data_IF_080747201929
#
_entry.id   IF_080747201929
#
_cell.length_a   1.000
_cell.length_b   1.000
_cell.length_c   1.000
_cell.angle_alpha   90.00
_cell.angle_beta   90.00
_cell.angle_gamma   90.00
#
_symmetry.space_group_name_H-M   'P 1'
#
loop_
_entity.id
_entity.type
_entity.pdbx_description
1 polymer ?
#
# COMPACT_ATOMS: atom_id res chain seq x y z
N UNK A 1 64.43 9.68 -27.70
CA UNK A 1 63.33 9.15 -27.62
C UNK A 1 62.57 8.80 -26.64
N UNK A 2 62.54 10.03 -26.05
CA UNK A 2 61.39 10.20 -24.79
C UNK A 2 60.99 11.39 -24.30
N UNK A 3 60.46 12.15 -25.86
CA UNK A 3 59.50 13.36 -25.57
C UNK A 3 57.86 12.76 -25.92
N UNK A 4 57.75 11.63 -26.17
CA UNK A 4 56.38 11.21 -26.90
C UNK A 4 55.49 10.87 -26.04
N UNK A 5 55.86 10.13 -24.82
CA UNK A 5 54.92 9.38 -24.27
C UNK A 5 54.19 9.72 -22.98
N UNK A 6 55.13 10.74 -22.51
CA UNK A 6 54.14 11.41 -21.26
C UNK A 6 53.47 12.56 -21.84
N UNK A 7 53.05 12.70 -23.26
CA UNK A 7 51.87 13.84 -23.93
C UNK A 7 50.53 12.74 -23.64
N UNK A 8 50.70 11.30 -24.03
CA UNK A 8 49.36 10.37 -24.58
C UNK A 8 49.01 10.03 -23.06
N UNK A 9 49.21 10.17 -22.22
CA UNK A 9 49.16 10.14 -20.47
C UNK A 9 48.31 11.19 -19.65
N UNK A 10 48.92 12.47 -20.37
CA UNK A 10 47.60 13.76 -19.78
C UNK A 10 46.28 13.85 -20.69
N UNK A 11 46.40 13.18 -21.44
CA UNK A 11 45.24 13.49 -22.32
C UNK A 11 44.01 12.44 -22.04
N UNK A 12 44.46 11.29 -21.66
CA UNK A 12 43.70 10.56 -21.36
C UNK A 12 42.97 10.76 -19.44
N UNK A 13 43.92 11.58 -19.48
CA UNK A 13 42.87 11.91 -17.66
C UNK A 13 42.22 12.84 -17.60
N UNK A 14 41.48 13.48 -19.06
CA UNK A 14 41.28 14.82 -19.03
C UNK A 14 39.44 14.11 -19.74
N UNK A 15 39.91 13.48 -20.94
CA UNK A 15 38.77 12.15 -21.41
C UNK A 15 38.26 11.61 -20.07
N UNK A 16 38.57 11.22 -19.20
CA UNK A 16 38.56 10.84 -18.02
C UNK A 16 37.89 11.42 -16.93
N UNK A 17 38.22 12.72 -16.58
CA UNK A 17 37.40 13.46 -15.64
C UNK A 17 35.91 14.34 -16.42
N UNK A 18 36.09 14.51 -18.12
CA UNK A 18 34.79 14.92 -19.02
C UNK A 18 34.00 13.97 -18.51
N UNK A 19 34.55 12.61 -18.64
CA UNK A 19 33.00 11.51 -18.79
C UNK A 19 32.61 11.11 -17.46
N UNK A 20 33.25 11.52 -15.66
CA UNK A 20 32.70 11.81 -14.63
C UNK A 20 31.86 12.69 -14.54
N UNK A 21 31.96 13.75 -15.00
CA UNK A 21 31.16 15.02 -14.84
C UNK A 21 29.89 14.69 -15.56
N UNK A 22 29.86 13.91 -16.46
CA UNK A 22 28.54 13.19 -17.48
C UNK A 22 27.80 12.79 -16.73
N UNK A 23 27.97 11.19 -16.24
CA UNK A 23 28.21 10.66 -15.39
C UNK A 23 27.14 11.39 -14.16
N UNK A 24 27.93 12.33 -13.46
CA UNK A 24 27.59 12.74 -12.38
C UNK A 24 26.16 13.74 -12.98
N UNK A 25 26.06 14.70 -14.32
CA UNK A 25 25.23 15.23 -14.21
C UNK A 25 23.77 14.29 -14.82
N UNK A 26 23.98 12.99 -15.13
CA UNK A 26 23.24 12.34 -15.43
C UNK A 26 22.29 10.89 -13.99
N UNK A 27 23.10 11.15 -13.15
CA UNK A 27 22.62 10.94 -11.98
C UNK A 27 21.44 11.99 -11.47
N UNK A 28 22.05 13.71 -11.83
CA UNK A 28 21.33 14.49 -11.33
C UNK A 28 20.01 14.71 -12.06
N UNK A 29 19.69 13.71 -13.16
CA UNK A 29 18.71 14.02 -14.71
C UNK A 29 17.65 12.76 -14.20
N UNK A 30 18.53 11.87 -13.64
CA UNK A 30 16.94 10.72 -13.13
C UNK A 30 16.75 10.61 -11.72
N UNK A 31 16.43 12.54 -11.38
CA UNK A 31 15.16 13.02 -10.91
C UNK A 31 13.91 12.98 -11.31
N UNK A 32 13.50 11.69 -11.99
CA UNK A 32 12.38 11.37 -12.80
C UNK A 32 11.54 10.62 -12.49
N UNK A 33 11.82 9.54 -11.46
CA UNK A 33 11.29 8.42 -10.97
C UNK A 33 11.93 8.53 -9.58
N UNK A 34 12.05 8.81 -8.68
CA UNK A 34 11.23 9.50 -7.14
C UNK A 34 9.90 8.98 -7.12
N UNK A 35 9.50 7.51 -6.90
CA UNK A 35 9.10 7.13 -6.03
C UNK A 35 8.83 8.14 -4.30
N UNK A 36 8.23 8.51 -4.25
CA UNK A 36 8.52 9.47 -3.21
C UNK A 36 8.74 8.65 -1.88
N UNK A 37 9.88 8.64 -1.17
CA UNK A 37 10.44 7.79 -0.32
C UNK A 37 9.48 9.00 1.08
N UNK A 38 8.72 8.24 1.79
CA UNK A 38 8.17 8.99 2.74
C UNK A 38 8.70 9.36 3.69
N UNK A 39 9.34 10.44 3.85
CA UNK A 39 9.78 11.00 5.14
C UNK A 39 9.36 10.25 6.22
N UNK A 40 9.94 9.79 7.17
CA UNK A 40 9.73 8.47 7.68
C UNK A 40 11.00 8.31 9.30
N UNK A 41 11.27 8.92 9.94
CA UNK A 41 12.04 8.63 10.86
C UNK A 41 10.90 7.14 12.10
N UNK A 42 10.85 6.42 11.09
CA UNK A 42 10.48 5.60 12.75
C UNK A 42 11.57 4.52 12.29
N UNK A 43 11.92 3.64 13.42
CA UNK A 43 12.65 2.32 14.04
C UNK A 43 12.28 1.60 12.83
N UNK A 44 13.21 1.27 12.46
CA UNK A 44 13.09 -0.53 11.29
C UNK A 44 12.42 -1.28 12.16
N UNK A 45 12.20 -1.92 13.10
CA UNK A 45 11.03 -2.27 13.86
C UNK A 45 9.31 -2.49 13.39
N UNK A 46 9.01 -0.92 13.71
CA UNK A 46 7.77 -0.43 13.34
C UNK A 46 7.27 -0.53 11.92
N UNK A 47 8.39 -0.72 11.21
CA UNK A 47 7.73 -0.39 9.73
C UNK A 47 7.36 -2.11 9.29
N UNK A 48 8.10 -2.65 10.15
CA UNK A 48 8.16 -4.30 9.77
C UNK A 48 6.47 -4.94 10.63
N UNK A 49 6.10 -4.39 11.50
CA UNK A 49 4.73 -4.59 12.20
C UNK A 49 3.73 -3.80 11.61
N UNK A 50 4.13 -2.57 11.06
CA UNK A 50 2.91 -1.99 9.72
C UNK A 50 2.69 -2.96 8.50
N UNK A 51 3.74 -3.10 8.27
CA UNK A 51 3.54 -4.30 6.54
C UNK A 51 2.63 -5.63 6.87
N UNK A 52 3.27 -6.25 8.46
CA UNK A 52 2.36 -7.44 8.75
C UNK A 52 0.57 -6.67 8.92
N UNK A 53 0.79 -5.45 9.71
CA UNK A 53 -1.09 -5.12 9.82
C UNK A 53 -1.69 -5.07 8.18
N UNK A 54 -0.88 -4.27 7.31
CA UNK A 54 -1.37 -4.17 5.83
C UNK A 54 -1.44 -5.55 4.87
N UNK A 55 -1.06 -6.56 5.02
CA UNK A 55 -0.80 -7.90 4.78
C UNK A 55 -1.84 -8.44 5.46
N UNK A 56 -2.22 -8.26 6.56
CA UNK A 56 -3.92 -9.13 7.45
C UNK A 56 -4.69 -8.52 6.82
N UNK A 57 -4.91 -6.94 6.92
CA UNK A 57 -6.34 -6.12 6.14
C UNK A 57 -6.19 -6.57 4.39
N UNK A 58 -5.15 -6.40 3.81
CA UNK A 58 -5.18 -6.93 2.68
C UNK A 58 -6.37 -8.39 2.27
N UNK A 59 -5.69 -8.98 3.11
CA UNK A 59 -5.97 -10.41 2.95
C UNK A 59 -7.09 -10.97 3.73
N UNK A 60 -7.58 -10.12 4.49
CA UNK A 60 -8.94 -10.62 5.33
C UNK A 60 -10.42 -10.31 4.37
N UNK A 61 -10.09 -9.17 3.44
CA UNK A 61 -11.14 -8.74 2.54
C UNK A 61 -12.61 -8.66 3.21
N UNK A 62 -12.36 -7.99 4.43
CA UNK A 62 -13.44 -8.03 5.70
C UNK A 62 -13.14 -6.77 6.65
N UNK A 63 -13.90 -6.12 7.39
CA UNK A 63 -13.95 -5.30 8.52
C UNK A 63 -13.25 -5.73 9.65
N UNK A 64 -11.79 -5.87 10.20
CA UNK A 64 -11.39 -6.35 11.54
C UNK A 64 -11.09 -5.54 12.57
N UNK A 65 -11.87 -6.15 13.51
CA UNK A 65 -11.25 -5.31 14.84
C UNK A 65 -9.71 -4.96 15.22
N UNK A 66 -9.78 -4.01 16.30
CA UNK A 66 -8.22 -3.65 16.69
C UNK A 66 -8.17 -5.24 17.64
N UNK A 67 -8.62 -5.56 18.29
CA UNK A 67 -8.74 -6.92 19.28
C UNK A 67 -8.38 -7.89 17.97
N UNK A 68 -8.83 -8.46 17.38
CA UNK A 68 -8.47 -9.57 16.29
C UNK A 68 -7.19 -9.49 15.40
N UNK A 69 -6.86 -7.58 15.18
CA UNK A 69 -6.03 -7.46 14.49
C UNK A 69 -4.68 -7.54 15.36
N UNK A 70 -4.50 -7.35 16.59
CA UNK A 70 -3.81 -7.23 17.86
C UNK A 70 -3.42 -8.45 18.35
N UNK A 71 -4.51 -10.20 17.89
CA UNK A 71 -4.58 -11.57 18.42
C UNK A 71 -3.57 -11.70 16.88
N UNK A 72 -3.69 -11.52 15.91
CA UNK A 72 -2.99 -12.11 14.72
C UNK A 72 -1.24 -11.89 14.52
N UNK A 73 -1.06 -10.26 14.82
CA UNK A 73 -0.05 -9.81 14.54
C UNK A 73 1.12 -9.91 15.76
N UNK A 74 0.14 -10.37 17.40
CA UNK A 74 0.72 -10.20 17.99
C UNK A 74 1.02 -9.31 18.72
N UNK A 75 0.78 -8.18 18.98
CA UNK A 75 0.84 -6.68 19.17
C UNK A 75 -0.17 -6.27 20.45
N UNK A 76 0.10 -5.52 21.44
CA UNK A 76 -0.78 -4.55 22.03
C UNK A 76 -2.10 -3.93 21.38
N UNK A 77 -3.07 -3.90 21.61
CA UNK A 77 -4.51 -3.15 20.86
C UNK A 77 -4.12 -1.60 20.66
N UNK A 78 -3.36 -1.27 21.90
CA UNK A 78 -3.09 0.16 22.18
C UNK A 78 -1.86 0.58 20.88
N UNK A 79 -1.14 -0.34 20.42
CA UNK A 79 -0.09 0.02 19.27
C UNK A 79 -0.82 0.09 18.41
N UNK A 80 -1.85 -1.30 17.92
CA UNK A 80 -1.94 -1.71 16.69
C UNK A 80 -2.69 -0.21 16.48
N UNK A 81 -3.83 0.35 17.11
CA UNK A 81 -4.69 1.16 16.94
C UNK A 81 -4.00 2.37 16.94
N UNK A 82 -2.25 2.62 17.21
CA UNK A 82 -1.60 3.77 16.80
C UNK A 82 -0.51 3.25 14.98
N UNK A 83 -0.78 2.07 15.23
CA UNK A 83 0.00 2.09 13.59
C UNK A 83 -1.00 2.26 12.28
N UNK A 84 -2.36 1.21 12.86
CA UNK A 84 -3.24 1.83 11.85
C UNK A 84 -3.81 3.49 11.34
N UNK A 85 -3.48 3.42 12.49
CA UNK A 85 -4.14 5.42 12.12
C UNK A 85 -3.00 6.03 11.52
N UNK A 86 -1.82 5.97 11.40
CA UNK A 86 -1.04 6.07 10.47
C UNK A 86 -1.15 5.37 9.20
N UNK A 87 -0.91 4.37 9.29
CA UNK A 87 -1.88 3.25 7.97
C UNK A 87 -2.30 4.40 7.18
N UNK A 88 -3.60 4.85 7.96
CA UNK A 88 -4.89 5.09 7.17
C UNK A 88 -4.09 6.40 6.70
N UNK A 89 -3.63 7.66 7.38
CA UNK A 89 -2.97 8.64 7.06
C UNK A 89 -2.18 8.64 5.37
N UNK A 90 -1.22 7.39 6.13
CA UNK A 90 -0.53 7.10 4.99
C UNK A 90 -1.07 7.27 3.26
N UNK A 91 -1.99 6.33 3.40
CA UNK A 91 -3.11 5.53 2.03
C UNK A 91 -3.83 6.80 1.66
N UNK A 92 -4.36 7.44 2.89
CA UNK A 92 -4.86 8.68 2.61
C UNK A 92 -4.14 9.77 1.73
N UNK A 93 -2.75 10.31 1.88
CA UNK A 93 -2.10 10.67 1.03
C UNK A 93 -1.61 10.55 0.01
N UNK A 94 -1.55 9.03 -0.05
CA UNK A 94 -0.99 8.51 -1.53
C UNK A 94 -2.41 8.87 -2.42
N UNK A 95 -2.15 8.98 -3.34
CA UNK A 95 -3.03 8.86 -4.64
C UNK A 95 -2.53 7.39 -5.24
N UNK A 96 -3.24 6.82 -4.68
CA UNK A 96 -3.60 5.26 -5.23
C UNK A 96 -5.18 4.52 -4.81
N UNK A 97 -5.14 3.85 -5.73
CA UNK A 97 -6.49 3.28 -5.93
C UNK A 97 -7.38 2.52 -4.65
N UNK A 98 -7.01 2.30 -3.68
CA UNK A 98 -6.83 1.61 -2.90
C UNK A 98 -6.68 2.90 -1.18
N UNK A 99 -7.66 2.57 -0.67
CA UNK A 99 -7.09 3.08 0.85
C UNK A 99 -8.03 2.34 2.13
N UNK A 100 -7.89 2.77 2.82
CA UNK A 100 -8.25 2.57 4.72
C UNK A 100 -9.31 2.85 4.87
N UNK A 101 -10.35 2.29 5.21
CA UNK A 101 -11.24 3.04 6.19
C UNK A 101 -11.72 2.17 7.60
N UNK A 102 -12.03 3.31 8.32
CA UNK A 102 -12.36 3.13 9.79
C UNK A 102 -13.91 2.57 9.58
N UNK A 103 -14.64 1.85 9.81
CA UNK A 103 -16.03 1.44 10.30
C UNK A 103 -16.55 0.72 11.37
N UNK A 104 -17.80 1.50 11.81
CA UNK A 104 -18.08 0.80 13.38
C UNK A 104 -16.98 0.26 14.39
N UNK A 105 -15.64 1.04 14.50
CA UNK A 105 -14.31 0.24 15.45
C UNK A 105 -13.79 -0.41 14.59
N UNK A 106 -14.28 -1.08 13.23
CA UNK A 106 -13.54 -2.15 12.42
C UNK A 106 -12.58 -1.42 11.07
N UNK A 107 -12.14 -1.80 11.07
CA UNK A 107 -10.85 -1.34 10.09
C UNK A 107 -10.80 -2.19 8.81
N UNK A 108 -11.04 -1.98 7.61
CA UNK A 108 -11.24 -2.47 6.28
C UNK A 108 -10.43 -1.97 5.17
N UNK A 109 -9.62 -2.55 4.13
CA UNK A 109 -8.65 -2.02 3.05
C UNK A 109 -10.01 -2.30 1.93
N UNK A 110 -10.08 -1.00 1.06
CA UNK A 110 -10.98 -1.54 -0.12
C UNK A 110 -10.43 -0.41 -1.01
N UNK A 111 -11.32 -0.73 -2.38
CA UNK A 111 -11.06 0.31 -3.52
C UNK A 111 -10.93 1.26 -3.13
N UNK A 112 -11.29 2.62 -3.54
CA UNK A 112 -11.45 3.79 -3.76
C UNK A 112 -13.09 3.70 -4.36
N UNK A 113 -14.16 4.63 -3.85
CA UNK A 113 -15.19 4.82 -4.93
C UNK A 113 -15.07 5.48 -5.97
N UNK A 114 -14.27 6.53 -6.54
CA UNK A 114 -13.95 6.76 -7.82
C UNK A 114 -13.50 5.98 -8.82
N UNK A 115 -13.18 4.29 -8.43
CA UNK A 115 -12.58 3.38 -9.26
C UNK A 115 -13.37 1.99 -9.11
N UNK A 116 -14.34 1.97 -8.20
CA UNK A 116 -15.54 0.76 -7.60
C UNK A 116 -15.95 0.69 -9.13
N UNK A 117 -16.59 1.52 -9.67
CA UNK A 117 -17.45 1.20 -11.21
C UNK A 117 -16.98 0.60 -12.06
N UNK A 118 -15.44 1.16 -12.46
CA UNK A 118 -14.25 -0.09 -13.49
C UNK A 118 -14.23 -1.23 -13.25
N UNK A 119 -13.98 -1.30 -11.62
CA UNK A 119 -13.54 -2.85 -11.41
C UNK A 119 -15.22 -3.50 -10.70
N UNK A 120 -16.34 -3.19 -10.40
CA UNK A 120 -16.97 -3.85 -9.70
C UNK A 120 -17.73 -5.05 -10.83
N UNK A 121 -16.96 -5.54 -11.25
CA UNK A 121 -17.50 -6.79 -12.69
C UNK A 121 -16.29 -7.67 -11.81
N UNK A 122 -15.70 -7.45 -11.10
CA UNK A 122 -14.28 -8.46 -10.90
C UNK A 122 -14.84 -8.88 -8.96
N UNK A 123 -15.57 -8.26 -8.97
CA UNK A 123 -16.63 -8.81 -7.26
C UNK A 123 -17.33 -9.76 -8.09
N UNK A 124 -17.43 -11.17 -7.65
CA UNK A 124 -18.10 -12.16 -7.70
C UNK A 124 -19.25 -11.53 -7.47
N UNK A 125 -20.29 -11.32 -8.55
CA UNK A 125 -22.12 -11.27 -8.62
C UNK A 125 -22.08 -12.32 -6.90
N UNK A 126 -22.90 -11.67 -5.71
CA UNK A 126 -22.93 -12.22 -4.43
C UNK A 126 -23.99 -13.38 -5.60
N UNK A 127 -23.99 -14.95 -4.92
CA UNK A 127 -24.34 -16.04 -5.61
C UNK A 127 -26.17 -15.86 -5.54
N UNK A 128 -26.43 -14.65 -4.76
CA UNK A 128 -27.95 -14.92 -4.55
C UNK A 128 -29.08 -14.30 -6.01
N UNK A 129 -29.11 -15.27 -6.96
CA UNK A 129 -29.98 -15.42 -7.42
C UNK A 129 -31.33 -14.58 -7.25
N UNK A 130 -31.81 -13.74 -8.08
CA UNK A 130 -33.11 -13.00 -7.56
C UNK A 130 -34.17 -14.14 -7.21
N UNK A 131 -34.27 -15.17 -7.08
CA UNK A 131 -34.80 -16.32 -6.75
C UNK A 131 -34.64 -16.46 -5.85
N UNK A 132 -33.49 -16.76 -5.18
CA UNK A 132 -32.88 -17.05 -3.66
C UNK A 132 -33.09 -15.37 -2.49
N UNK A 133 -33.19 -14.34 -3.58
CA UNK A 133 -33.46 -13.52 -2.43
C UNK A 133 -34.87 -13.01 -2.02
N UNK A 134 -35.83 -13.62 -2.90
CA UNK A 134 -37.42 -13.39 -3.04
C UNK A 134 -37.73 -14.86 -2.04
N UNK A 135 -36.96 -16.00 -1.98
CA UNK A 135 -37.58 -16.95 -1.03
C UNK A 135 -36.88 -16.56 0.66
N UNK A 136 -35.81 -16.40 0.41
CA UNK A 136 -35.36 -15.37 1.62
C UNK A 136 -35.94 -14.46 2.55
N UNK A 137 -36.61 -13.70 1.80
CA UNK A 137 -37.73 -12.74 2.47
C UNK A 137 -38.82 -13.49 2.29
N UNK A 138 -39.32 -14.39 1.87
CA UNK A 138 -40.56 -14.95 2.45
C UNK A 138 -40.16 -15.83 3.69
N UNK A 139 -38.94 -16.43 3.92
CA UNK A 139 -38.42 -17.37 5.18
C UNK A 139 -39.00 -16.74 6.32
N UNK A 140 -37.81 -14.86 6.11
CA UNK A 140 -38.36 -14.10 7.57
C UNK A 140 -39.38 -13.57 7.72
N UNK A 141 -39.88 -13.09 6.78
CA UNK A 141 -41.69 -12.77 6.62
C UNK A 141 -42.65 -13.90 7.35
N UNK A 142 -42.25 -15.40 7.27
CA UNK A 142 -43.14 -16.55 7.63
C UNK A 142 -42.04 -16.80 8.70
N UNK A 143 -41.00 -16.74 9.37
CA UNK A 143 -40.76 -17.05 10.71
C UNK A 143 -40.74 -16.76 11.91
N UNK A 144 -41.28 -14.97 11.42
CA UNK A 144 -41.72 -13.98 12.49
C UNK A 144 -43.25 -14.58 12.97
N UNK A 145 -43.40 -15.81 12.00
CA UNK A 145 -45.30 -16.02 12.33
C UNK A 145 -45.06 -17.35 13.34
N UNK A 146 -43.81 -17.96 13.41
CA UNK A 146 -43.88 -18.95 14.75
C UNK A 146 -43.46 -18.46 15.94
N UNK A 147 -44.34 -17.60 16.44
CA UNK A 147 -44.01 -17.98 18.06
C UNK A 147 -45.08 -19.13 18.69
#
# INVERSE_FOLDING_TARGET
MKAKITVENELQEDETEAMLREIESLEDKKIGEKASEPDYSIAAGDRVKRKRIEAALFIANRPLGYTEIATIIKLPVKEVMQLVQELIKEYAGKKGAIEIMLQNDEVIMQVRNEYLGDVSTLSKETELTKKGLKMLGLIVKKKQMLQ
#
